data_IF_940815046992
#
_entry.id   IF_940815046992
#
_cell.length_a   1.000
_cell.length_b   1.000
_cell.length_c   1.000
_cell.angle_alpha   90.00
_cell.angle_beta   90.00
_cell.angle_gamma   90.00
#
_symmetry.space_group_name_H-M   'P 1'
#
loop_
_entity.id
_entity.type
_entity.pdbx_description
1 polymer ?
#
# COMPACT_ATOMS: atom_id res chain seq x y z
N UNK A 1 19.32 -12.91 8.61
CA UNK A 1 18.22 -13.06 8.11
C UNK A 1 17.79 -12.21 6.98
N UNK A 2 16.78 -12.64 5.86
CA UNK A 2 16.06 -11.48 5.01
C UNK A 2 14.67 -11.30 5.92
N UNK A 3 13.85 -9.95 5.90
CA UNK A 3 13.15 -10.44 6.35
C UNK A 3 12.24 -9.09 5.18
N UNK A 4 11.12 -9.53 4.59
CA UNK A 4 10.30 -8.25 3.91
C UNK A 4 8.89 -8.15 3.91
N UNK A 5 8.41 -7.22 3.99
CA UNK A 5 7.15 -7.06 4.22
C UNK A 5 7.09 -5.55 3.53
N UNK A 6 5.61 -5.90 2.43
CA UNK A 6 5.13 -5.08 1.79
C UNK A 6 3.67 -4.68 1.93
N UNK A 7 2.94 -3.84 1.51
CA UNK A 7 1.54 -3.53 2.04
C UNK A 7 0.72 -2.72 2.42
N UNK A 8 -0.27 -2.38 2.25
CA UNK A 8 -1.50 -1.01 2.35
C UNK A 8 -1.03 -1.11 3.92
N UNK A 9 -0.99 0.55 4.71
CA UNK A 9 -1.00 0.31 6.40
C UNK A 9 -1.66 1.55 6.30
N UNK A 10 -2.20 1.80 7.51
CA UNK A 10 -2.77 3.21 8.16
C UNK A 10 -2.68 3.55 8.86
N UNK A 11 -1.91 4.59 9.54
CA UNK A 11 -1.35 5.01 11.24
C UNK A 11 -1.57 5.85 10.99
N UNK A 12 -2.23 6.33 12.32
CA UNK A 12 -2.37 8.01 12.55
C UNK A 12 -3.67 8.66 11.55
N UNK A 13 -4.78 7.90 10.84
CA UNK A 13 -5.04 8.25 9.85
C UNK A 13 -4.39 8.60 8.28
N UNK A 14 -3.40 8.43 8.40
CA UNK A 14 -2.42 8.30 7.42
C UNK A 14 -2.39 7.40 6.33
N UNK A 15 -2.39 7.36 5.21
CA UNK A 15 -2.95 5.56 4.21
C UNK A 15 -1.63 5.75 3.59
N UNK A 16 -1.21 5.07 3.48
CA UNK A 16 0.06 4.26 2.11
C UNK A 16 0.73 2.97 2.15
N UNK A 17 1.88 2.83 1.16
CA UNK A 17 2.57 1.82 1.08
C UNK A 17 3.23 1.61 2.24
N UNK A 18 3.53 0.57 3.18
CA UNK A 18 4.71 0.25 3.88
C UNK A 18 4.95 -0.51 3.73
N UNK A 19 6.56 0.05 3.57
CA UNK A 19 7.56 -1.35 2.97
C UNK A 19 8.56 -1.30 4.43
N UNK A 20 8.27 -3.01 5.16
CA UNK A 20 9.39 -3.03 5.63
C UNK A 20 10.56 -4.22 5.65
N UNK A 21 12.22 -4.01 5.60
CA UNK A 21 13.16 -4.87 5.03
C UNK A 21 13.96 -5.01 6.10
N UNK A 22 14.57 -5.75 6.11
CA UNK A 22 15.85 -6.16 6.94
C UNK A 22 17.11 -7.03 5.92
N UNK A 23 18.28 -6.50 5.46
CA UNK A 23 19.13 -6.97 4.72
C UNK A 23 20.56 -7.54 5.43
N UNK A 24 21.02 -8.29 5.85
CA UNK A 24 22.43 -8.59 6.10
C UNK A 24 23.71 -7.85 5.02
N UNK A 25 23.25 -7.93 4.07
CA UNK A 25 23.88 -7.36 3.04
C UNK A 25 23.73 -5.85 2.19
N UNK A 26 22.65 -5.20 2.21
CA UNK A 26 22.16 -3.82 2.01
C UNK A 26 22.44 -2.99 2.89
N UNK A 27 22.64 -2.23 2.73
CA UNK A 27 22.27 -0.45 3.50
C UNK A 27 21.35 0.21 3.31
N UNK A 28 20.73 0.50 4.43
CA UNK A 28 19.29 1.55 4.16
C UNK A 28 19.13 2.39 2.82
N UNK A 29 20.57 2.96 2.54
CA UNK A 29 20.24 3.66 1.28
C UNK A 29 19.95 2.79 0.09
N UNK A 30 20.56 1.52 -0.09
CA UNK A 30 20.51 0.90 -0.99
C UNK A 30 19.38 0.08 -1.13
N UNK A 31 18.68 -0.09 0.45
CA UNK A 31 17.11 -0.74 0.09
C UNK A 31 16.20 0.66 -0.02
N UNK A 32 16.42 1.77 0.27
CA UNK A 32 15.26 2.60 -0.29
C UNK A 32 15.47 2.99 -1.84
N UNK A 33 16.70 2.59 -2.38
CA UNK A 33 16.90 2.84 -4.28
C UNK A 33 15.86 1.77 -4.77
N UNK A 34 16.21 0.41 -4.16
CA UNK A 34 15.33 -0.57 -4.52
C UNK A 34 14.31 -0.84 -4.56
N UNK A 35 13.66 -0.35 -3.16
CA UNK A 35 12.07 -0.04 -3.28
C UNK A 35 11.53 0.72 -4.45
N UNK A 36 12.25 2.00 -4.83
CA UNK A 36 11.85 3.22 -5.78
C UNK A 36 11.52 2.24 -7.54
N UNK A 37 13.11 1.67 -7.46
CA UNK A 37 12.95 0.81 -8.70
C UNK A 37 12.17 -0.30 -8.65
N UNK A 38 11.90 -0.48 -7.97
CA UNK A 38 10.65 -1.86 -7.50
C UNK A 38 9.21 -1.21 -8.03
N UNK A 39 9.04 0.12 -7.41
CA UNK A 39 7.76 0.36 -7.63
C UNK A 39 8.00 1.40 -9.27
N UNK A 40 9.19 1.67 -9.68
CA UNK A 40 9.04 1.88 -11.11
C UNK A 40 8.54 0.76 -12.15
N UNK A 41 9.30 -0.59 -12.15
CA UNK A 41 9.23 -1.56 -12.66
C UNK A 41 7.63 -2.21 -12.60
N UNK A 42 7.24 -2.25 -11.37
CA UNK A 42 5.74 -2.29 -11.31
C UNK A 42 4.57 -1.30 -12.52
N UNK A 43 5.18 -0.40 -13.51
CA UNK A 43 4.47 -0.13 -14.42
C UNK A 43 4.07 -1.07 -15.62
N UNK A 44 4.76 -1.96 -15.88
CA UNK A 44 5.00 -2.70 -16.98
C UNK A 44 3.89 -4.09 -16.52
N UNK A 45 4.09 -4.51 -15.12
CA UNK A 45 3.13 -5.29 -14.84
C UNK A 45 1.46 -4.77 -14.65
N UNK A 46 1.46 -3.98 -14.52
CA UNK A 46 0.19 -3.02 -14.01
C UNK A 46 -0.70 -3.11 -15.61
N UNK A 47 0.42 -2.39 -16.85
CA UNK A 47 0.10 -2.31 -17.93
C UNK A 47 -0.36 -3.41 -18.81
N UNK A 48 0.12 -4.72 -18.30
CA UNK A 48 0.22 -5.77 -18.88
C UNK A 48 -1.18 -6.78 -18.17
N UNK A 49 -1.90 -6.32 -17.73
CA UNK A 49 -2.76 -6.35 -16.86
C UNK A 49 -4.09 -7.23 -17.72
N UNK A 50 -4.60 -8.24 -17.88
CA UNK A 50 -5.80 -8.21 -18.64
C UNK A 50 -7.26 -8.22 -17.76
N UNK A 51 -8.35 -8.21 -18.35
CA UNK A 51 -9.62 -7.57 -17.77
C UNK A 51 -9.81 -9.08 -16.69
N UNK A 52 -9.25 -10.37 -17.23
CA UNK A 52 -9.78 -11.62 -15.86
C UNK A 52 -8.81 -11.19 -15.12
N UNK A 53 -7.17 -10.64 -15.23
CA UNK A 53 -6.52 -10.80 -13.32
C UNK A 53 -6.86 -10.08 -13.46
N UNK A 54 -7.44 -8.52 -14.07
CA UNK A 54 -7.84 -7.68 -13.43
C UNK A 54 -9.29 -7.93 -12.47
N UNK A 55 -9.97 -8.57 -12.85
CA UNK A 55 -11.42 -9.15 -12.03
C UNK A 55 -10.65 -10.12 -10.88
N UNK A 56 -9.79 -10.81 -11.22
CA UNK A 56 -9.33 -11.79 -10.00
C UNK A 56 -8.60 -11.20 -8.88
N UNK A 57 -7.89 -10.05 -9.05
CA UNK A 57 -7.52 -9.23 -7.98
C UNK A 57 -8.64 -8.50 -7.25
N UNK A 58 -9.69 -8.02 -8.11
CA UNK A 58 -10.69 -7.43 -7.12
C UNK A 58 -11.43 -8.64 -6.44
N UNK A 59 -11.57 -9.52 -7.25
CA UNK A 59 -12.54 -10.52 -5.97
C UNK A 59 -11.70 -10.94 -4.80
N UNK A 60 -10.49 -10.92 -5.22
CA UNK A 60 -9.07 -11.59 -4.27
C UNK A 60 -9.39 -10.58 -3.18
N UNK A 61 -9.36 -8.54 -2.95
CA UNK A 61 -9.00 -7.94 -2.15
C UNK A 61 -10.53 -7.65 -1.76
N UNK A 62 -11.54 -7.68 -2.25
CA UNK A 62 -12.94 -7.89 -1.14
C UNK A 62 -13.30 -8.48 -0.10
N UNK A 63 -12.73 -9.35 0.76
CA UNK A 63 -12.60 -9.77 1.28
C UNK A 63 -11.60 -9.27 2.62
N UNK A 64 -10.75 -8.36 1.99
CA UNK A 64 -10.02 -7.65 2.47
C UNK A 64 -10.70 -6.12 3.11
N UNK A 65 -11.89 -5.94 2.38
CA UNK A 65 -11.85 -4.94 2.59
C UNK A 65 -13.25 -4.80 3.11
N UNK A 66 -13.91 -6.22 3.62
CA UNK A 66 -15.08 -6.19 4.46
C UNK A 66 -15.17 -5.49 6.29
N UNK A 67 -15.87 -5.14 6.35
CA UNK A 67 -15.99 -4.79 7.89
C UNK A 67 -15.29 -5.47 9.06
N UNK A 68 -14.36 -5.53 9.64
CA UNK A 68 -13.82 -6.05 11.26
C UNK A 68 -14.90 -6.89 11.32
N UNK A 69 -15.22 -8.09 12.02
CA UNK A 69 -16.46 -8.87 12.26
C UNK A 69 -16.09 -8.73 14.19
N UNK A 70 -14.51 -9.05 14.60
CA UNK A 70 -15.02 -8.29 15.71
C UNK A 70 -14.72 -7.44 16.66
N UNK A 71 -15.51 -6.98 17.70
CA UNK A 71 -15.61 -6.03 18.31
C UNK A 71 -14.52 -4.88 18.25
N UNK A 72 -13.42 -5.64 19.08
CA UNK A 72 -12.43 -4.74 19.05
C UNK A 72 -11.87 -3.98 18.04
N UNK A 73 -11.43 -4.85 16.36
CA UNK A 73 -10.82 -5.08 15.26
C UNK A 73 -11.73 -4.09 14.69
N UNK A 74 -13.04 -3.93 14.80
CA UNK A 74 -14.09 -2.66 14.19
C UNK A 74 -14.17 -1.82 14.89
N UNK A 75 -13.69 -1.66 16.75
CA UNK A 75 -13.97 -0.12 16.83
C UNK A 75 -12.43 0.48 16.58
N UNK A 76 -11.20 -0.55 16.25
CA UNK A 76 -9.89 0.21 15.78
C UNK A 76 -10.37 0.86 14.32
N UNK A 77 -11.01 -0.22 13.94
CA UNK A 77 -10.98 0.16 12.51
C UNK A 77 -11.78 1.61 12.26
N UNK A 78 -13.09 1.71 13.05
CA UNK A 78 -13.76 2.59 12.89
C UNK A 78 -12.66 3.96 13.49
N UNK A 79 -12.04 3.85 14.13
CA UNK A 79 -11.15 4.84 15.23
C UNK A 79 -10.25 5.63 14.25
N UNK A 80 -9.45 4.75 13.31
CA UNK A 80 -8.73 4.62 12.13
C UNK A 80 -9.39 5.96 10.88
N UNK A 81 -10.67 5.33 10.71
CA UNK A 81 -11.66 6.23 9.88
C UNK A 81 -12.17 7.67 10.57
N UNK A 82 -11.84 7.97 11.58
CA UNK A 82 -12.27 9.07 12.49
C UNK A 82 -10.91 10.18 12.46
N UNK A 83 -9.92 9.51 12.62
CA UNK A 83 -8.85 9.96 12.44
C UNK A 83 -8.10 10.50 11.54
N UNK A 84 -8.78 10.31 10.27
CA UNK A 84 -8.39 10.27 8.71
C UNK A 84 -9.67 10.92 8.09
N UNK A 85 -10.69 11.75 9.08
CA UNK A 85 -11.29 12.58 8.41
C UNK A 85 -12.52 12.19 7.85
N UNK A 86 -13.03 10.48 8.10
CA UNK A 86 -13.55 9.65 6.64
C UNK A 86 -14.66 9.28 7.77
N UNK A 87 -16.22 9.22 6.68
CA UNK A 87 -17.12 8.66 7.53
C UNK A 87 -17.09 7.49 7.42
N UNK A 88 -17.96 6.33 8.00
CA UNK A 88 -17.99 5.07 8.21
C UNK A 88 -18.60 4.33 6.47
N UNK A 89 -19.17 5.46 5.66
CA UNK A 89 -19.67 4.88 4.79
C UNK A 89 -18.31 4.88 3.70
N UNK A 90 -17.41 5.55 3.76
CA UNK A 90 -16.23 5.37 3.68
C UNK A 90 -15.39 3.87 3.01
N UNK A 91 -15.35 2.71 3.48
CA UNK A 91 -15.18 1.68 3.42
C UNK A 91 -16.30 1.29 2.46
N UNK A 92 -17.96 1.08 2.30
CA UNK A 92 -18.54 0.39 1.18
C UNK A 92 -18.40 1.65 -0.04
N UNK A 93 -17.78 2.47 0.17
CA UNK A 93 -17.34 3.09 -0.90
C UNK A 93 -16.44 2.83 -1.94
N UNK A 94 -15.35 2.45 -1.01
CA UNK A 94 -14.07 1.88 -1.53
C UNK A 94 -14.20 0.46 -1.93
N UNK A 95 -15.63 -0.01 -1.34
CA UNK A 95 -15.96 -1.12 -1.89
C UNK A 95 -16.46 -1.19 -3.61
N UNK A 96 -17.31 -0.40 -3.38
CA UNK A 96 -18.04 -0.06 -4.86
C UNK A 96 -17.01 0.65 -5.73
N UNK A 97 -16.09 1.31 -5.45
CA UNK A 97 -15.03 1.75 -6.14
C UNK A 97 -14.05 0.57 -6.76
N UNK A 98 -13.30 -0.37 -5.62
CA UNK A 98 -12.77 -1.57 -6.09
C UNK A 98 -13.75 -2.26 -7.65
N UNK A 99 -15.11 -2.34 -7.64
CA UNK A 99 -15.58 -2.81 -8.71
C UNK A 99 -15.34 -2.08 -9.67
N UNK A 100 -15.47 -1.09 -9.98
CA UNK A 100 -15.42 -0.27 -11.18
C UNK A 100 -13.53 0.14 -11.56
N UNK A 101 -13.44 -0.16 -11.04
CA UNK A 101 -11.61 0.19 -10.55
C UNK A 101 -11.05 -0.73 -11.82
N UNK A 102 -10.71 0.27 -13.34
CA UNK A 102 -9.82 -0.15 -14.47
C UNK A 102 -8.67 0.19 -14.49
N UNK A 103 -8.13 -0.77 -15.49
CA UNK A 103 -6.65 -0.50 -15.75
C UNK A 103 -6.26 0.65 -15.55
N UNK A 104 -6.77 1.58 -16.60
CA UNK A 104 -6.29 2.91 -16.31
C UNK A 104 -6.35 3.61 -14.84
N UNK A 105 -6.95 3.48 -14.32
CA UNK A 105 -6.85 3.88 -12.80
C UNK A 105 -5.93 2.82 -12.27
N UNK A 106 -5.54 1.97 -12.31
CA UNK A 106 -4.71 1.64 -11.85
C UNK A 106 -2.74 2.20 -12.15
N UNK A 107 -2.70 2.57 -13.24
CA UNK A 107 -1.93 3.31 -13.99
C UNK A 107 -2.02 5.04 -13.84
N UNK A 108 -2.99 5.18 -13.41
CA UNK A 108 -3.14 6.80 -12.96
C UNK A 108 -2.95 6.94 -11.37
N UNK A 109 -3.18 5.79 -10.76
CA UNK A 109 -2.53 5.84 -9.17
C UNK A 109 -1.23 5.40 -9.12
N UNK A 110 -0.57 4.75 -10.20
CA UNK A 110 0.73 4.21 -10.09
C UNK A 110 1.51 5.88 -10.35
N UNK A 111 1.01 6.30 -11.58
CA UNK A 111 1.82 7.71 -11.52
C UNK A 111 1.90 8.40 -10.52
N UNK A 112 0.61 8.53 -9.67
CA UNK A 112 0.44 8.96 -8.61
C UNK A 112 1.48 9.17 -7.29
N UNK A 113 1.33 7.33 -6.90
CA UNK A 113 2.24 7.40 -6.20
C UNK A 113 3.94 7.62 -7.03
N UNK A 114 4.29 7.48 -8.04
CA UNK A 114 5.93 7.41 -8.04
C UNK A 114 6.00 9.32 -8.38
N UNK A 115 4.83 9.84 -8.08
CA UNK A 115 5.00 11.85 -7.97
C UNK A 115 5.22 11.87 -6.81
N UNK A 116 4.80 11.44 -5.71
CA UNK A 116 5.02 11.89 -4.19
C UNK A 116 6.00 11.73 -3.77
N UNK A 117 5.98 12.98 -2.69
CA UNK A 117 7.65 13.44 -2.26
C UNK A 117 7.65 13.18 -0.99
N UNK A 118 6.54 13.01 -0.73
CA UNK A 118 6.43 12.83 1.06
C UNK A 118 6.79 11.12 1.50
N UNK A 119 7.61 10.82 1.26
CA UNK A 119 8.56 9.43 1.64
C UNK A 119 8.57 9.80 3.39
N UNK A 120 8.28 8.92 4.34
CA UNK A 120 8.97 9.37 5.36
C UNK A 120 9.60 7.86 5.61
N UNK A 121 11.04 7.50 6.11
CA UNK A 121 11.66 6.65 5.94
C UNK A 121 12.57 6.51 7.37
N UNK A 122 12.81 5.12 7.95
CA UNK A 122 13.49 5.12 8.85
C UNK A 122 14.28 3.83 9.02
N UNK A 123 15.13 4.56 9.29
CA UNK A 123 16.62 3.07 9.49
C UNK A 123 16.93 3.04 10.64
N UNK A 124 17.25 1.75 11.09
CA UNK A 124 17.74 1.40 12.69
C UNK A 124 19.44 0.61 12.62
N UNK A 125 19.90 0.99 10.95
CA UNK A 125 20.98 0.70 10.77
C UNK A 125 22.06 1.76 11.52
N UNK A 126 23.23 1.18 11.94
CA UNK A 126 24.17 2.05 12.25
C UNK A 126 24.38 3.05 11.07
N UNK A 127 24.59 4.32 11.09
CA UNK A 127 24.95 5.39 10.24
C UNK A 127 26.37 4.98 9.26
N UNK A 128 26.31 4.95 7.95
CA UNK A 128 27.62 4.62 6.92
C UNK A 128 28.79 5.94 7.49
N UNK A 129 29.61 5.41 8.16
CA UNK A 129 30.99 6.50 8.21
C UNK A 129 31.45 6.50 6.71
N UNK A 130 31.05 7.95 6.55
CA UNK A 130 31.50 8.53 5.22
C UNK A 130 33.11 9.30 5.47
#
# INVERSE_FOLDING_TARGET
GYALFAGFHQVEGCRGLLFALQSPVCEAAGIFDHIRAFLREQWQALAALDDTALSRYRDALLPALSPAKANLARAEQLWQLHLAGLPEVHLQRVQQALTALTQNDLLQAHEQLLSASDWRVLASGAPSLA
#
